data_IF_341008880776
#
_entry.id   IF_341008880776
#
_cell.length_a   1.000
_cell.length_b   1.000
_cell.length_c   1.000
_cell.angle_alpha   90.00
_cell.angle_beta   90.00
_cell.angle_gamma   90.00
#
_symmetry.space_group_name_H-M   'P 1'
#
loop_
_entity.id
_entity.type
_entity.pdbx_description
1 polymer ?
#
# COMPACT_ATOMS: atom_id res chain seq x y z
N UNK A 1 -10.53 -21.47 -27.98
CA UNK A 1 -11.79 -20.65 -26.81
C UNK A 1 -10.12 -20.42 -25.99
N UNK A 2 -9.93 -18.99 -25.44
CA UNK A 2 -9.28 -18.86 -24.42
C UNK A 2 -9.74 -18.85 -23.05
N UNK A 3 -8.76 -19.56 -22.43
CA UNK A 3 -9.30 -20.23 -20.74
C UNK A 3 -8.60 -18.75 -20.07
N UNK A 4 -9.93 -17.75 -19.05
CA UNK A 4 -9.26 -17.11 -18.27
C UNK A 4 -8.64 -17.39 -17.23
N UNK A 5 -7.65 -17.62 -16.87
CA UNK A 5 -6.39 -17.79 -15.82
C UNK A 5 -7.59 -17.52 -14.50
N UNK A 6 -7.64 -18.41 -13.34
CA UNK A 6 -8.06 -18.40 -12.37
C UNK A 6 -6.96 -17.99 -10.82
N UNK A 7 -5.78 -17.58 -11.50
CA UNK A 7 -4.88 -16.99 -10.32
C UNK A 7 -3.83 -16.18 -11.37
N UNK A 8 -3.28 -15.18 -10.68
CA UNK A 8 -2.51 -14.17 -11.28
C UNK A 8 -1.04 -14.62 -10.84
N UNK A 9 -0.74 -15.97 -11.39
CA UNK A 9 0.18 -16.49 -11.25
C UNK A 9 1.11 -16.92 -12.74
N UNK A 10 2.03 -16.57 -13.61
CA UNK A 10 2.42 -16.46 -14.67
C UNK A 10 3.85 -16.75 -15.06
N UNK A 11 4.21 -17.54 -16.04
CA UNK A 11 5.11 -18.06 -16.16
C UNK A 11 5.50 -18.53 -17.62
N UNK A 12 6.67 -18.19 -18.02
CA UNK A 12 7.41 -18.28 -19.51
C UNK A 12 7.14 -19.37 -19.72
N UNK A 13 7.59 -20.11 -20.98
CA UNK A 13 8.05 -21.00 -22.20
C UNK A 13 8.46 -21.95 -21.08
N UNK A 14 9.93 -21.82 -20.15
CA UNK A 14 10.88 -22.44 -19.26
C UNK A 14 10.12 -22.49 -17.89
N UNK A 15 9.28 -22.10 -17.62
CA UNK A 15 8.57 -22.12 -16.15
C UNK A 15 8.94 -20.97 -15.35
N UNK A 16 9.96 -20.63 -15.62
CA UNK A 16 10.06 -19.51 -14.67
C UNK A 16 8.89 -18.53 -14.73
N UNK A 17 8.92 -18.05 -13.05
CA UNK A 17 7.78 -16.76 -12.56
C UNK A 17 7.79 -15.75 -13.79
N UNK A 18 6.79 -15.00 -14.18
CA UNK A 18 7.07 -13.43 -15.20
C UNK A 18 6.43 -12.49 -13.81
N UNK A 19 5.74 -13.02 -12.72
CA UNK A 19 4.82 -12.16 -11.74
C UNK A 19 6.07 -11.90 -10.93
N UNK A 20 5.95 -9.90 -11.11
CA UNK A 20 6.89 -9.42 -9.82
C UNK A 20 6.19 -7.99 -8.94
N UNK A 21 5.41 -8.24 -7.80
CA UNK A 21 4.83 -7.17 -7.16
C UNK A 21 5.15 -7.24 -5.75
N UNK A 22 6.13 -7.70 -4.97
CA UNK A 22 6.74 -7.72 -3.84
C UNK A 22 6.73 -6.11 -2.96
N UNK A 23 7.09 -5.25 -3.93
CA UNK A 23 7.70 -3.67 -3.39
C UNK A 23 6.06 -3.08 -3.37
N UNK A 24 4.87 -3.97 -3.97
CA UNK A 24 3.73 -3.10 -3.71
C UNK A 24 2.63 -3.78 -2.61
N UNK A 25 3.01 -4.96 -1.80
CA UNK A 25 2.69 -6.00 -0.76
C UNK A 25 3.46 -5.34 0.08
N UNK A 26 5.00 -4.84 0.09
CA UNK A 26 5.41 -4.43 1.02
C UNK A 26 4.48 -2.91 1.57
N UNK A 27 4.23 -2.23 0.66
CA UNK A 27 3.60 -0.74 0.97
C UNK A 27 1.63 -1.53 1.39
N UNK A 28 1.54 -2.25 0.87
CA UNK A 28 0.62 -2.76 1.81
C UNK A 28 0.86 -2.95 3.13
N UNK A 29 1.78 -3.99 3.65
CA UNK A 29 2.09 -3.97 4.84
C UNK A 29 2.52 -3.09 5.50
N UNK A 30 2.92 -2.05 5.30
CA UNK A 30 3.55 -0.52 5.97
C UNK A 30 2.27 0.07 6.24
N UNK A 31 1.13 -0.39 5.45
CA UNK A 31 0.07 0.72 5.22
C UNK A 31 -1.20 -0.16 6.29
N UNK A 32 -0.82 -1.50 6.64
CA UNK A 32 -1.71 -2.57 7.52
C UNK A 32 -1.29 -2.22 8.87
N UNK A 33 0.09 -2.09 8.86
CA UNK A 33 0.46 -1.78 10.40
C UNK A 33 0.61 -0.65 10.92
N UNK A 34 0.47 0.69 9.84
CA UNK A 34 0.22 2.34 10.43
C UNK A 34 -1.12 2.02 10.74
N UNK A 35 -2.41 1.60 9.96
CA UNK A 35 -3.53 1.40 10.30
C UNK A 35 -3.85 0.80 11.71
N UNK A 36 -2.85 0.01 12.13
CA UNK A 36 -2.85 -0.94 13.25
C UNK A 36 -2.86 -0.18 14.47
N UNK A 37 -1.40 0.07 14.33
CA UNK A 37 -0.89 1.82 15.23
C UNK A 37 -2.01 2.46 15.57
N UNK A 38 -2.27 3.40 14.71
CA UNK A 38 -3.40 4.23 14.61
C UNK A 38 -4.76 4.06 15.80
N UNK A 39 -5.37 3.02 14.99
CA UNK A 39 -6.24 2.06 16.15
C UNK A 39 -6.15 1.81 17.04
N UNK A 40 -4.34 1.65 17.68
CA UNK A 40 -3.88 2.08 19.28
C UNK A 40 -4.56 2.86 20.03
N UNK A 41 -4.92 3.89 19.48
CA UNK A 41 -5.25 5.23 20.30
C UNK A 41 -7.11 5.01 20.91
N UNK A 42 -7.13 3.54 20.05
CA UNK A 42 -8.98 3.20 20.90
C UNK A 42 -9.04 2.64 21.40
N UNK A 43 -7.77 1.89 21.85
CA UNK A 43 -8.38 0.52 23.04
C UNK A 43 -9.05 0.82 24.17
N UNK A 44 -9.76 -0.21 24.73
CA UNK A 44 -10.92 0.51 25.67
C UNK A 44 -9.95 1.05 26.87
N UNK A 45 -10.04 1.80 27.36
CA UNK A 45 -9.36 3.08 28.66
C UNK A 45 -8.78 4.04 27.69
N UNK A 46 -8.55 4.69 26.79
CA UNK A 46 -8.58 5.67 25.82
C UNK A 46 -7.26 6.08 25.86
N UNK A 47 -6.10 5.79 26.63
CA UNK A 47 -4.59 5.87 27.19
C UNK A 47 -3.32 6.22 26.18
N UNK A 48 -3.72 5.66 25.26
CA UNK A 48 -2.66 5.54 24.08
C UNK A 48 -2.78 6.64 23.52
N UNK A 49 -1.68 7.16 24.13
CA UNK A 49 -1.05 8.62 22.83
C UNK A 49 -0.64 8.11 22.01
N UNK A 50 -0.85 8.42 20.43
CA UNK A 50 0.18 7.92 19.38
C UNK A 50 1.46 9.19 19.41
N UNK A 51 2.42 8.77 19.12
CA UNK A 51 3.81 9.08 18.63
C UNK A 51 3.57 10.00 17.41
N UNK A 52 3.53 10.83 17.05
CA UNK A 52 4.06 11.57 15.67
C UNK A 52 5.10 11.19 14.94
N UNK A 53 6.19 11.25 15.68
CA UNK A 53 7.18 10.69 14.97
C UNK A 53 7.31 9.67 14.37
N UNK A 54 6.75 8.69 15.57
CA UNK A 54 6.36 6.83 14.74
C UNK A 54 5.27 7.09 13.27
N UNK A 55 4.27 7.25 13.33
CA UNK A 55 3.99 7.54 12.30
C UNK A 55 4.46 8.29 10.57
N UNK A 56 5.36 9.42 11.61
CA UNK A 56 6.10 10.29 9.73
C UNK A 56 7.19 9.09 9.51
N UNK A 57 8.21 7.88 10.68
CA UNK A 57 8.60 6.92 10.01
C UNK A 57 8.33 5.84 9.67
N UNK A 58 7.13 5.45 9.75
CA UNK A 58 6.32 4.60 8.97
C UNK A 58 5.83 5.15 7.59
N UNK A 59 5.52 6.21 7.89
CA UNK A 59 5.19 6.69 6.56
C UNK A 59 5.89 6.89 5.35
N UNK A 60 8.03 7.28 6.06
CA UNK A 60 9.08 7.04 4.90
C UNK A 60 10.09 6.27 5.10
N UNK A 61 9.10 5.05 6.27
CA UNK A 61 9.96 3.77 6.57
C UNK A 61 11.32 3.99 6.86
N UNK A 62 11.79 5.20 7.60
CA UNK A 62 12.45 5.31 8.47
C UNK A 62 11.90 4.58 9.66
N UNK A 63 11.10 3.93 10.03
CA UNK A 63 10.53 3.24 11.29
C UNK A 63 11.88 1.69 11.26
N UNK A 64 11.90 1.50 12.29
CA UNK A 64 12.53 0.13 12.57
C UNK A 64 12.07 -1.21 13.48
N UNK A 65 10.56 -0.84 13.85
CA UNK A 65 9.68 -1.53 14.71
C UNK A 65 8.75 -1.91 13.81
N UNK A 66 8.96 -2.12 12.88
CA UNK A 66 7.68 -3.49 11.79
C UNK A 66 7.89 -4.59 12.75
N UNK A 67 6.44 -5.02 12.56
CA UNK A 67 6.37 -6.27 12.69
C UNK A 67 6.81 -7.17 11.89
N UNK A 68 6.22 -6.89 10.58
CA UNK A 68 7.46 -7.41 9.85
C UNK A 68 8.78 -7.49 9.24
N UNK A 69 9.33 -7.94 9.87
CA UNK A 69 10.97 -7.36 9.70
C UNK A 69 11.85 -7.43 8.38
N UNK A 70 11.22 -7.67 7.61
CA UNK A 70 11.23 -7.08 5.67
C UNK A 70 10.78 -6.13 5.68
N UNK A 71 10.26 -5.37 6.19
CA UNK A 71 10.23 -3.71 6.26
C UNK A 71 11.53 -3.05 6.50
N UNK A 72 12.05 -3.35 7.33
CA UNK A 72 13.56 -2.70 7.90
C UNK A 72 14.50 -2.32 6.86
N UNK A 73 14.72 -1.00 6.31
CA UNK A 73 15.73 -1.30 5.50
C UNK A 73 15.28 -1.41 3.43
N UNK A 74 14.48 -2.04 3.71
CA UNK A 74 14.11 -2.37 2.27
C UNK A 74 13.91 -1.93 0.98
N UNK A 75 14.07 -0.17 1.18
CA UNK A 75 13.91 0.58 0.11
C UNK A 75 12.85 1.59 -0.27
N UNK A 76 11.47 0.63 0.48
CA UNK A 76 10.27 0.55 0.02
C UNK A 76 10.00 1.94 0.63
N UNK A 77 8.98 2.50 0.63
CA UNK A 77 8.46 3.86 0.90
C UNK A 77 6.92 4.24 0.72
N UNK A 78 6.10 4.44 1.57
CA UNK A 78 4.47 5.19 1.33
C UNK A 78 4.84 6.36 0.89
N UNK A 79 5.60 7.23 1.68
CA UNK A 79 5.96 8.68 0.80
C UNK A 79 6.34 9.15 -0.42
N UNK A 80 7.17 8.21 -0.56
CA UNK A 80 8.15 8.87 -2.37
C UNK A 80 6.96 8.21 -3.05
N UNK A 81 5.47 7.53 -2.91
CA UNK A 81 4.78 6.53 -3.41
C UNK A 81 3.45 7.65 -3.40
N UNK A 82 3.13 8.35 -2.69
CA UNK A 82 2.23 9.22 -2.68
C UNK A 82 2.04 10.27 -3.80
N UNK A 83 1.25 10.69 -4.45
CA UNK A 83 0.56 11.40 -5.76
C UNK A 83 1.59 11.90 -6.78
N UNK A 84 2.79 10.54 -7.03
CA UNK A 84 3.27 10.23 -7.43
C UNK A 84 4.81 11.56 -7.68
N UNK A 85 4.80 11.63 -5.73
CA UNK A 85 6.01 12.10 -5.48
C UNK A 85 5.52 13.38 -4.86
N UNK A 86 4.52 14.14 -5.07
CA UNK A 86 3.95 15.41 -5.13
C UNK A 86 4.56 15.68 -3.70
N UNK A 87 5.05 17.00 -3.41
CA UNK A 87 5.58 17.26 -2.17
C UNK A 87 4.37 18.04 -1.39
N UNK A 88 3.30 18.46 -1.67
CA UNK A 88 2.86 18.86 -1.33
C UNK A 88 1.52 17.88 -0.70
N UNK A 89 1.02 17.41 -1.61
CA UNK A 89 -0.04 16.10 -1.04
C UNK A 89 1.31 15.36 0.07
N UNK A 90 2.39 15.13 0.52
CA UNK A 90 3.26 14.42 0.89
C UNK A 90 3.21 15.19 2.77
N UNK A 91 3.20 16.38 2.65
CA UNK A 91 2.79 17.60 3.18
C UNK A 91 1.49 17.17 3.90
N UNK A 92 0.67 17.28 2.92
CA UNK A 92 -0.96 17.00 3.98
C UNK A 92 -1.15 15.93 4.86
N UNK A 93 -0.38 14.54 4.14
CA UNK A 93 -0.48 13.46 5.26
C UNK A 93 0.47 13.16 6.09
N UNK A 94 1.59 13.78 6.09
CA UNK A 94 2.32 14.29 7.56
C UNK A 94 1.56 15.65 8.11
N UNK A 95 0.88 16.44 7.83
CA UNK A 95 0.07 17.28 8.71
C UNK A 95 -1.40 16.59 9.36
N UNK A 96 -1.68 15.05 8.74
CA UNK A 96 -2.59 14.41 9.21
C UNK A 96 -1.97 13.40 10.21
N UNK A 97 -0.74 13.20 10.15
CA UNK A 97 -0.59 11.97 11.00
C UNK A 97 0.34 13.10 12.39
N UNK A 98 0.48 14.32 12.13
CA UNK A 98 1.30 15.20 12.85
C UNK A 98 -0.44 15.38 13.94
N UNK A 99 -1.47 15.66 13.28
CA UNK A 99 -2.74 15.48 14.07
C UNK A 99 -3.35 14.79 14.56
N UNK A 100 -3.30 13.56 14.12
CA UNK A 100 -3.70 12.16 15.04
C UNK A 100 -2.92 12.23 16.09
N UNK A 101 -1.39 12.26 16.40
CA UNK A 101 -1.08 12.18 16.96
C UNK A 101 -1.34 13.50 18.69
N UNK A 102 -1.68 14.31 17.87
CA UNK A 102 -2.09 15.57 18.92
C UNK A 102 -3.16 15.71 19.45
N UNK A 103 -4.33 14.79 18.82
CA UNK A 103 -5.71 14.30 19.23
C UNK A 103 -5.72 14.09 20.33
N UNK A 104 -6.74 14.54 21.27
CA UNK A 104 -7.05 13.98 22.88
C UNK A 104 -7.70 12.60 22.53
N UNK A 105 -6.97 11.35 23.32
CA UNK A 105 -7.92 10.38 23.34
C UNK A 105 -9.02 10.16 23.79
N UNK A 106 -9.72 8.89 22.94
CA UNK A 106 -10.46 8.86 22.10
C UNK A 106 -11.95 9.49 22.61
N UNK A 107 -12.29 9.67 21.73
CA UNK A 107 -14.08 9.84 20.95
C UNK A 107 -14.80 8.62 21.81
N UNK A 108 -15.68 8.72 22.12
CA UNK A 108 -16.45 6.93 22.74
C UNK A 108 -17.00 6.25 21.95
N UNK A 109 -16.72 6.55 20.52
CA UNK A 109 -17.14 5.82 19.10
C UNK A 109 -15.85 4.71 18.59
N UNK A 110 -14.55 4.94 19.16
CA UNK A 110 -13.64 4.20 19.63
C UNK A 110 -13.08 4.06 18.41
N UNK A 111 -13.14 4.07 16.98
CA UNK A 111 -12.67 3.54 15.45
C UNK A 111 -12.04 4.65 15.07
N UNK A 112 -11.82 5.75 15.01
CA UNK A 112 -11.50 6.99 14.14
C UNK A 112 -10.74 8.10 14.65
N UNK A 113 -10.45 7.83 15.68
CA UNK A 113 -9.44 9.01 16.74
C UNK A 113 -9.98 10.89 15.82
N UNK A 114 -10.81 10.50 15.94
CA UNK A 114 -11.84 12.19 15.69
C UNK A 114 -11.40 13.42 16.62
N UNK A 115 -10.70 14.74 15.70
CA UNK A 115 -11.25 16.11 15.92
C UNK A 115 -12.19 16.38 16.41
N UNK A 116 -11.98 17.69 17.30
CA UNK A 116 -13.16 18.64 17.56
C UNK A 116 -13.75 18.44 16.22
N UNK A 117 -13.17 19.23 15.53
CA UNK A 117 -14.24 19.49 14.46
C UNK A 117 -13.97 18.47 12.89
N UNK A 118 -14.61 17.13 13.95
CA UNK A 118 -15.41 15.76 13.22
C UNK A 118 -13.98 15.40 12.13
N UNK A 119 -13.01 15.46 12.08
CA UNK A 119 -11.84 14.77 11.00
C UNK A 119 -11.62 13.14 11.77
N UNK A 120 -11.47 12.21 11.39
CA UNK A 120 -11.60 10.97 11.28
C UNK A 120 -9.95 10.76 11.18
N UNK A 121 -8.96 10.79 11.71
CA UNK A 121 -7.46 10.83 11.89
C UNK A 121 -7.59 9.84 10.52
N UNK A 122 -8.03 8.09 11.10
CA UNK A 122 -7.30 6.79 11.12
C UNK A 122 -7.96 7.10 9.40
N UNK A 123 -9.66 7.29 9.41
CA UNK A 123 -10.34 7.12 7.68
C UNK A 123 -9.27 8.18 6.55
N UNK A 124 -9.03 9.33 6.85
CA UNK A 124 -8.12 10.59 6.62
C UNK A 124 -6.90 9.81 6.15
N UNK A 125 -6.19 8.90 6.99
CA UNK A 125 -4.74 8.92 6.67
C UNK A 125 -4.68 7.18 6.17
N UNK A 126 -5.43 6.48 6.42
CA UNK A 126 -6.00 5.18 5.64
C UNK A 126 -6.34 5.42 4.45
N UNK A 127 -7.49 5.60 3.92
CA UNK A 127 -8.23 5.91 2.94
C UNK A 127 -8.00 6.75 1.56
N UNK A 128 -7.06 8.14 2.59
CA UNK A 128 -6.17 8.91 1.98
C UNK A 128 -4.86 8.50 0.68
N UNK A 129 -4.04 7.49 1.89
CA UNK A 129 -3.20 6.65 1.22
C UNK A 129 -3.60 5.58 0.42
N UNK A 130 -4.71 4.91 0.83
CA UNK A 130 -5.03 4.25 -0.84
C UNK A 130 -5.76 4.87 -1.91
N UNK A 131 -5.75 6.00 -1.65
CA UNK A 131 -6.26 6.65 -3.24
C UNK A 131 -4.60 7.80 -3.56
N UNK A 132 -4.26 8.22 -2.73
CA UNK A 132 -3.51 9.53 -3.33
C UNK A 132 -2.05 8.23 -3.40
N UNK A 133 -1.80 6.90 -2.64
CA UNK A 133 -0.61 6.12 -2.43
C UNK A 133 -1.05 5.20 -4.08
N UNK A 134 -1.96 3.92 -3.61
CA UNK A 134 -2.63 2.56 -4.41
C UNK A 134 -2.89 3.03 -6.13
N UNK A 135 -4.11 3.91 -5.17
CA UNK A 135 -4.37 4.33 -6.97
C UNK A 135 -3.81 5.29 -7.86
N UNK A 136 -3.45 6.05 -7.60
CA UNK A 136 -2.72 6.94 -8.31
C UNK A 136 -1.14 6.56 -8.77
N UNK A 137 -0.68 4.95 -8.13
CA UNK A 137 0.50 4.55 -9.00
C UNK A 137 -0.40 3.82 -9.70
N UNK A 138 -1.45 3.06 -9.10
CA UNK A 138 -2.26 1.47 -10.04
C UNK A 138 -2.47 2.55 -11.58
N UNK A 139 -3.18 3.67 -11.31
CA UNK A 139 -3.29 4.36 -12.58
C UNK A 139 -2.83 5.46 -13.40
N UNK A 140 -2.11 5.99 -12.69
CA UNK A 140 -1.73 7.06 -13.29
C UNK A 140 -0.14 7.11 -13.51
N UNK A 141 0.43 5.99 -12.94
CA UNK A 141 1.66 5.64 -13.17
C UNK A 141 1.54 4.28 -14.17
N UNK A 142 1.42 3.36 -13.47
CA UNK A 142 1.55 1.88 -14.10
C UNK A 142 0.39 1.68 -15.44
N UNK A 143 -0.50 1.90 -14.95
CA UNK A 143 -1.56 1.95 -16.26
C UNK A 143 -1.34 2.99 -17.19
N UNK A 144 -0.65 3.96 -17.17
CA UNK A 144 -0.71 5.35 -17.93
C UNK A 144 0.24 4.62 -19.13
N UNK A 145 0.16 4.67 -20.25
CA UNK A 145 0.95 4.51 -21.17
C UNK A 145 1.28 2.98 -20.87
N UNK A 146 0.66 2.06 -20.81
CA UNK A 146 1.32 0.91 -20.82
C UNK A 146 1.12 -0.12 -22.43
N UNK A 147 0.48 0.84 -22.88
CA UNK A 147 0.61 0.55 -24.43
C UNK A 147 1.76 0.60 -25.62
N UNK A 148 2.30 1.36 -24.76
CA UNK A 148 3.90 1.59 -25.33
C UNK A 148 4.85 0.67 -24.68
N UNK A 149 4.80 0.30 -23.83
CA UNK A 149 5.98 -0.70 -22.98
C UNK A 149 6.25 -1.98 -23.80
N UNK A 150 7.66 -2.37 -23.66
CA UNK A 150 8.01 -3.46 -24.50
C UNK A 150 7.56 -5.05 -24.03
N UNK A 151 6.61 -5.81 -24.59
CA UNK A 151 6.06 -6.76 -24.24
C UNK A 151 7.02 -8.23 -25.22
N UNK A 152 8.20 -8.06 -25.67
CA UNK A 152 8.75 -8.78 -26.63
C UNK A 152 9.71 -9.69 -25.99
N UNK A 153 10.32 -8.92 -25.05
CA UNK A 153 11.85 -9.60 -24.22
C UNK A 153 11.49 -9.31 -22.95
N UNK A 154 12.31 -10.14 -21.80
CA UNK A 154 11.96 -9.85 -20.94
C UNK A 154 13.57 -9.32 -19.86
N UNK A 155 13.35 -8.42 -19.06
CA UNK A 155 14.27 -6.69 -18.74
C UNK A 155 15.27 -7.41 -18.30
N UNK A 156 15.95 -8.36 -17.71
CA UNK A 156 16.88 -9.25 -16.64
C UNK A 156 17.10 -10.26 -16.58
N UNK A 157 16.54 -11.85 -17.19
CA UNK A 157 16.76 -13.01 -17.52
C UNK A 157 17.58 -13.09 -16.67
N UNK A 158 19.29 -12.75 -16.65
CA UNK A 158 20.81 -12.89 -16.07
C UNK A 158 20.41 -12.80 -13.98
N UNK A 159 19.47 -11.75 -14.04
CA UNK A 159 19.09 -11.73 -12.55
C UNK A 159 17.69 -12.19 -11.81
N UNK A 160 17.24 -13.00 -12.95
CA UNK A 160 15.87 -13.28 -12.45
C UNK A 160 14.77 -12.60 -12.98
N UNK A 161 14.59 -11.73 -13.46
CA UNK A 161 13.46 -11.05 -13.87
C UNK A 161 13.34 -11.71 -15.71
N UNK A 162 12.17 -12.63 -15.43
CA UNK A 162 11.72 -12.91 -16.65
C UNK A 162 10.62 -12.80 -17.29
N UNK A 163 10.30 -11.45 -16.64
CA UNK A 163 8.89 -10.34 -16.97
C UNK A 163 9.27 -9.29 -17.82
N UNK A 164 8.91 -9.56 -18.71
CA UNK A 164 8.87 -7.95 -20.47
C UNK A 164 8.39 -7.04 -18.61
N UNK A 165 8.94 -5.44 -19.54
CA UNK A 165 8.24 -4.03 -19.22
C UNK A 165 6.87 -3.95 -18.85
N UNK A 166 6.25 -4.35 -20.24
CA UNK A 166 4.27 -4.34 -19.98
C UNK A 166 3.95 -5.02 -19.01
N UNK A 167 4.58 -6.50 -18.77
CA UNK A 167 4.32 -7.84 -17.69
C UNK A 167 4.16 -6.78 -16.65
N UNK A 168 5.47 -6.39 -16.17
CA UNK A 168 5.76 -5.92 -14.54
C UNK A 168 4.75 -4.43 -14.28
N UNK A 169 4.77 -3.61 -15.28
CA UNK A 169 3.48 -2.42 -14.83
C UNK A 169 2.54 -3.17 -15.05
N UNK A 170 1.37 -3.93 -15.28
CA UNK A 170 0.94 -4.85 -14.66
C UNK A 170 0.78 -5.49 -13.49
N UNK A 171 1.84 -5.85 -13.17
CA UNK A 171 1.99 -6.88 -11.59
C UNK A 171 2.13 -5.78 -10.87
N UNK A 172 2.96 -4.53 -10.89
CA UNK A 172 2.63 -3.20 -9.83
C UNK A 172 1.59 -2.70 -9.62
N UNK A 173 1.07 -2.55 -11.27
CA UNK A 173 -0.76 -2.65 -11.07
C UNK A 173 -1.55 -3.14 -10.34
N UNK A 174 -1.56 -4.39 -10.40
CA UNK A 174 -1.82 -5.13 -9.83
C UNK A 174 -1.82 -5.21 -8.41
N UNK A 175 -0.46 -5.07 -8.35
CA UNK A 175 -0.08 -5.38 -6.54
C UNK A 175 -0.75 -4.54 -5.76
N UNK A 176 -0.89 -3.64 -6.16
CA UNK A 176 -1.76 -2.14 -5.39
C UNK A 176 -3.29 -2.20 -5.42
N UNK A 177 -3.76 -2.92 -6.28
CA UNK A 177 -5.31 -3.23 -6.10
C UNK A 177 -5.24 -4.83 -4.72
N UNK A 178 -4.34 -5.48 -5.28
CA UNK A 178 -3.99 -6.73 -4.23
C UNK A 178 -3.38 -7.67 -4.07
N UNK A 179 -2.58 -7.90 -2.58
CA UNK A 179 -1.49 -8.95 -3.05
C UNK A 179 -2.01 -10.54 -3.06
N UNK A 180 -3.31 -10.68 -2.92
CA UNK A 180 -3.69 -12.18 -3.06
C UNK A 180 -3.77 -12.62 -4.76
N UNK A 181 -2.92 -13.42 -5.26
CA UNK A 181 -2.72 -14.24 -6.05
C UNK A 181 -4.24 -14.61 -6.51
N UNK A 182 -5.11 -15.54 -5.27
CA UNK A 182 -6.08 -16.13 -6.06
C UNK A 182 -7.24 -15.24 -5.65
N UNK A 183 -7.55 -14.03 -6.23
CA UNK A 183 -8.32 -12.72 -6.21
C UNK A 183 -9.39 -13.53 -7.10
N UNK A 184 -10.92 -13.70 -6.64
CA UNK A 184 -11.57 -12.37 -5.42
C UNK A 184 -11.70 -14.09 -4.25
N UNK A 185 -11.19 -15.30 -4.42
CA UNK A 185 -11.31 -16.38 -3.54
C UNK A 185 -10.67 -16.20 -2.18
N UNK A 186 -9.38 -15.92 -2.57
CA UNK A 186 -8.67 -15.30 -0.92
C UNK A 186 -9.14 -14.83 -0.12
N UNK A 187 -9.36 -15.42 1.44
CA UNK A 187 -9.74 -14.50 2.53
C UNK A 187 -8.89 -13.47 3.24
N UNK A 188 -8.08 -13.19 2.15
CA UNK A 188 -7.08 -12.06 2.91
C UNK A 188 -6.83 -11.14 2.15
N UNK A 189 -7.83 -10.53 0.94
CA UNK A 189 -8.17 -9.41 0.33
C UNK A 189 -8.15 -8.14 1.53
N UNK A 190 -7.48 -7.12 1.50
CA UNK A 190 -7.10 -6.39 1.79
C UNK A 190 -7.77 -4.68 0.74
N UNK A 191 -7.83 -3.79 1.57
CA UNK A 191 -7.54 -2.23 0.77
C UNK A 191 -8.64 -2.55 -0.15
N UNK A 192 -8.36 -1.90 -1.81
CA UNK A 192 -9.09 -1.95 -2.75
C UNK A 192 -9.61 -3.53 -3.12
N UNK A 193 -9.07 -4.38 -2.85
CA UNK A 193 -9.36 -6.08 -2.87
C UNK A 193 -10.77 -5.97 -2.07
N UNK A 194 -10.29 -5.71 -1.23
CA UNK A 194 -11.37 -6.30 -0.32
C UNK A 194 -12.77 -5.10 -0.29
N UNK A 195 -12.52 -4.00 -0.92
CA UNK A 195 -13.70 -3.17 -1.18
C UNK A 195 -14.08 -3.44 -2.38
N UNK A 196 -13.29 -4.06 -3.32
CA UNK A 196 -14.32 -4.67 -4.89
C UNK A 196 -14.67 -5.88 -4.46
N UNK A 197 -14.69 -6.73 -3.87
CA UNK A 197 -14.84 -8.27 -3.30
C UNK A 197 -16.42 -8.38 -2.33
N UNK A 198 -16.45 -7.20 -1.77
CA UNK A 198 -18.12 -6.61 -1.06
C UNK A 198 -19.19 -6.60 -2.02
#
# INVERSE_FOLDING_TARGET
TYTVPTTYDFSDADGNSTVSFGGQTARMDMLSEMTSYLKTANTSGGSNQLDGATLLAMYDNSYTGWSNQDLVGNGKQLKSKTALGDAGVQGVFEGWMTGAAAATPPTEDGYYLQAETGQEWTQLIEKGLMSACFASQMTSNYLAGIESDDNSVAVDPANGKYYTEMEHHWDEAYGYFTDAVDYPTSGTNRFWGKYANN
#
